data_IF_716801298521
#
_entry.id   IF_716801298521
#
_cell.length_a   1.000
_cell.length_b   1.000
_cell.length_c   1.000
_cell.angle_alpha   90.00
_cell.angle_beta   90.00
_cell.angle_gamma   90.00
#
_symmetry.space_group_name_H-M   'P 1'
#
loop_
_entity.id
_entity.type
_entity.pdbx_description
1 polymer ?
#
# COMPACT_ATOMS: atom_id res chain seq x y z
N UNK A 1 16.28 7.42 10.18
CA UNK A 1 15.07 7.48 10.24
C UNK A 1 14.87 6.13 10.32
N UNK A 2 13.83 5.50 11.45
CA UNK A 2 13.26 4.17 11.25
C UNK A 2 12.18 4.16 10.08
N UNK A 3 11.99 3.38 9.55
CA UNK A 3 11.24 3.29 8.48
C UNK A 3 9.87 2.33 8.69
N UNK A 4 10.14 2.14 10.25
CA UNK A 4 8.84 0.94 10.92
C UNK A 4 8.01 2.16 11.95
N UNK A 5 7.01 2.29 11.88
CA UNK A 5 6.23 3.25 12.72
C UNK A 5 5.13 1.71 13.46
N UNK A 6 4.49 2.51 14.90
CA UNK A 6 3.73 1.84 15.88
C UNK A 6 4.21 0.54 16.32
N UNK A 7 3.62 -0.12 17.48
CA UNK A 7 3.91 -1.07 18.10
C UNK A 7 2.72 -2.36 17.91
N UNK A 8 1.48 -2.38 18.03
CA UNK A 8 0.54 -2.88 18.19
C UNK A 8 0.16 -3.33 16.17
N UNK A 9 -0.22 -2.01 15.88
CA UNK A 9 0.06 -1.93 14.34
C UNK A 9 1.03 -1.68 13.48
N UNK A 10 2.43 -2.04 13.17
CA UNK A 10 3.56 -2.31 12.75
C UNK A 10 3.21 -1.81 11.60
N UNK A 11 3.55 -0.66 11.29
CA UNK A 11 3.90 -0.46 9.53
C UNK A 11 5.67 -0.16 8.99
N UNK A 12 6.05 -1.09 8.37
CA UNK A 12 7.47 -0.86 7.85
C UNK A 12 7.81 -0.50 6.24
N UNK A 13 7.63 0.67 6.17
CA UNK A 13 7.83 0.99 4.43
C UNK A 13 9.48 0.41 4.02
N UNK A 14 9.50 0.41 2.62
CA UNK A 14 10.89 0.12 2.31
C UNK A 14 10.80 0.35 0.62
N UNK A 15 11.80 0.11 -0.13
CA UNK A 15 12.28 0.90 -1.95
C UNK A 15 12.30 2.32 -1.87
N UNK A 16 12.74 2.98 -2.95
CA UNK A 16 13.05 4.09 -3.20
C UNK A 16 12.32 4.87 -4.43
N UNK A 17 12.26 6.21 -5.01
CA UNK A 17 11.47 6.35 -5.88
C UNK A 17 12.01 6.03 -7.19
N UNK A 18 13.27 5.90 -7.89
CA UNK A 18 13.61 5.83 -8.94
C UNK A 18 13.99 3.96 -9.02
N UNK A 19 13.54 2.93 -8.04
CA UNK A 19 13.37 1.52 -7.78
C UNK A 19 12.56 0.88 -8.78
N UNK A 20 12.66 0.19 -9.04
CA UNK A 20 11.30 -0.75 -10.12
C UNK A 20 10.20 -0.99 -8.96
N UNK A 21 10.16 -0.93 -8.04
CA UNK A 21 9.12 -0.71 -6.72
C UNK A 21 9.57 -0.13 -5.38
N UNK A 22 8.51 0.56 -4.80
CA UNK A 22 8.05 0.62 -3.60
C UNK A 22 7.04 -0.09 -3.34
N UNK A 23 7.62 -0.51 -1.83
CA UNK A 23 6.48 -0.95 -0.83
C UNK A 23 6.38 -1.26 0.76
N UNK A 24 5.48 -1.78 1.48
CA UNK A 24 5.19 -1.90 2.91
C UNK A 24 4.79 -3.33 3.59
N UNK A 25 5.42 -3.46 4.99
CA UNK A 25 4.69 -4.58 5.63
C UNK A 25 3.99 -3.88 6.64
N UNK A 26 2.32 -4.34 6.91
CA UNK A 26 2.03 -4.10 8.13
C UNK A 26 1.48 -5.03 8.57
N UNK A 27 2.16 -5.36 10.07
CA UNK A 27 1.58 -6.73 10.71
C UNK A 27 0.45 -5.73 12.07
N UNK A 28 -0.40 -6.82 12.63
CA UNK A 28 -1.07 -6.30 13.46
C UNK A 28 -2.77 -6.59 13.02
N UNK A 29 -2.93 -6.56 11.92
CA UNK A 29 -4.19 -6.77 11.31
C UNK A 29 -4.82 -8.09 11.58
N UNK A 30 -5.50 -8.04 12.62
CA UNK A 30 -6.68 -8.90 12.19
C UNK A 30 -7.64 -9.83 11.41
N UNK A 31 -7.42 -11.31 11.54
CA UNK A 31 -8.06 -12.26 10.78
C UNK A 31 -9.76 -11.44 10.09
N UNK A 32 -10.31 -12.14 8.89
CA UNK A 32 -11.32 -11.74 8.69
C UNK A 32 -12.16 -10.63 7.93
N UNK A 33 -10.83 -9.45 8.22
CA UNK A 33 -11.13 -8.21 7.33
C UNK A 33 -11.63 -8.19 6.17
N UNK A 34 -12.41 -7.71 5.80
CA UNK A 34 -12.64 -7.74 3.83
C UNK A 34 -12.38 -6.73 3.21
N UNK A 35 -10.97 -6.38 2.46
CA UNK A 35 -10.88 -5.20 1.76
C UNK A 35 -11.37 -5.12 0.36
N UNK A 36 -11.84 -3.65 0.56
CA UNK A 36 -12.06 -3.33 -0.97
C UNK A 36 -10.82 -2.80 -1.56
N UNK A 37 -10.92 -3.45 -2.73
CA UNK A 37 -9.46 -3.21 -3.92
C UNK A 37 -10.42 -2.03 -4.86
N UNK A 38 -11.12 -1.74 -5.06
CA UNK A 38 -11.72 -0.66 -5.75
C UNK A 38 -11.90 0.58 -5.09
N UNK A 39 -12.08 0.27 -4.20
CA UNK A 39 -11.99 2.07 -2.61
C UNK A 39 -10.69 1.93 -2.41
N UNK A 40 -9.71 1.48 -2.64
CA UNK A 40 -8.20 1.38 -2.41
C UNK A 40 -7.62 1.65 -3.45
N UNK A 41 -7.86 1.26 -4.85
CA UNK A 41 -7.69 1.92 -5.70
C UNK A 41 -7.98 3.65 -5.99
N UNK A 42 -9.50 3.58 -5.64
CA UNK A 42 -10.07 4.94 -5.85
C UNK A 42 -9.31 6.00 -4.97
N UNK A 43 -8.53 5.15 -4.00
CA UNK A 43 -8.44 6.36 -3.00
C UNK A 43 -6.85 6.53 -3.27
N UNK A 44 -5.86 5.77 -3.71
CA UNK A 44 -4.52 5.74 -4.62
C UNK A 44 -4.88 6.78 -5.43
N UNK A 45 -5.89 6.81 -6.78
CA UNK A 45 -6.06 7.53 -7.52
C UNK A 45 -6.03 9.02 -7.32
N UNK A 46 -6.70 9.05 -6.02
CA UNK A 46 -6.74 10.43 -6.05
C UNK A 46 -4.89 11.27 -4.97
N UNK A 47 -4.43 10.66 -5.29
CA UNK A 47 -2.85 11.08 -4.32
C UNK A 47 -2.12 10.84 -5.86
N UNK A 48 -2.65 9.91 -6.85
CA UNK A 48 -1.75 10.12 -8.59
C UNK A 48 -1.18 11.64 -8.87
N UNK A 49 -0.25 11.78 -9.07
CA UNK A 49 0.53 12.93 -9.77
C UNK A 49 -0.69 13.05 -10.93
N UNK A 50 -0.56 14.42 -11.63
CA UNK A 50 -0.83 14.75 -12.81
C UNK A 50 -2.24 15.55 -13.35
N UNK A 51 -3.02 15.32 -12.50
CA UNK A 51 -4.55 16.11 -12.67
C UNK A 51 -4.93 17.72 -12.02
N UNK A 52 -3.45 18.55 -12.02
CA UNK A 52 -3.41 19.66 -12.12
C UNK A 52 -2.25 19.99 -12.96
N UNK A 53 -2.87 20.95 -13.82
CA UNK A 53 -1.64 21.71 -15.08
C UNK A 53 0.08 22.19 -14.38
N UNK A 54 -0.11 22.37 -12.87
CA UNK A 54 1.56 22.43 -12.18
C UNK A 54 2.30 20.70 -12.09
N UNK A 55 1.40 19.96 -11.92
CA UNK A 55 1.87 18.58 -11.58
C UNK A 55 2.74 17.68 -12.64
N UNK A 56 3.48 17.17 -12.42
CA UNK A 56 4.33 16.57 -13.18
C UNK A 56 3.81 15.40 -13.99
N UNK A 57 4.35 15.60 -15.31
CA UNK A 57 3.99 14.82 -16.27
C UNK A 57 3.73 12.97 -16.01
N UNK A 58 4.16 12.35 -14.94
CA UNK A 58 4.62 10.87 -15.05
C UNK A 58 3.44 10.30 -14.71
N UNK A 59 3.10 9.56 -15.49
CA UNK A 59 2.03 8.70 -14.78
C UNK A 59 2.66 7.19 -14.59
N UNK A 60 2.61 7.38 -13.17
CA UNK A 60 2.91 5.92 -12.62
C UNK A 60 1.46 5.15 -12.34
N UNK A 61 1.65 3.97 -12.90
CA UNK A 61 0.37 3.50 -12.24
C UNK A 61 0.22 2.34 -10.96
N UNK A 62 -0.16 3.16 -10.06
CA UNK A 62 -0.14 3.01 -8.62
C UNK A 62 -1.38 2.07 -8.77
N UNK A 63 -0.69 0.94 -8.76
CA UNK A 63 -1.33 -0.30 -8.58
C UNK A 63 -0.68 -1.39 -7.57
N UNK A 64 -1.32 -1.26 -6.45
CA UNK A 64 -0.54 -1.77 -5.37
C UNK A 64 -0.90 -3.51 -5.46
N UNK A 65 -0.14 -4.63 -5.38
CA UNK A 65 0.15 -6.13 -5.66
C UNK A 65 0.71 -6.42 -4.37
N UNK A 66 -0.21 -7.03 -3.86
CA UNK A 66 -0.90 -8.26 -1.75
C UNK A 66 0.21 -8.91 -2.33
N UNK A 67 1.54 -9.28 -1.95
CA UNK A 67 2.30 -10.34 -1.56
C UNK A 67 1.90 -11.98 -0.49
N UNK A 68 1.10 -10.72 0.62
CA UNK A 68 0.83 -11.76 1.60
C UNK A 68 -0.12 -10.96 2.75
N UNK A 69 -0.80 -11.80 3.22
CA UNK A 69 -1.60 -11.45 4.36
C UNK A 69 -3.25 -11.27 3.92
N UNK A 70 -3.68 -11.81 2.65
CA UNK A 70 -4.60 -12.02 2.09
C UNK A 70 -5.05 -12.91 1.57
N UNK A 71 -6.00 -13.72 1.82
CA UNK A 71 -6.64 -14.99 1.38
C UNK A 71 -8.28 -14.95 0.47
N UNK A 72 -7.80 -14.21 -1.22
CA UNK A 72 -8.79 -13.72 -1.89
C UNK A 72 -8.97 -12.00 -1.17
N UNK A 73 -10.20 -11.61 -0.69
CA UNK A 73 -10.04 -10.06 -0.12
C UNK A 73 -9.87 -10.07 0.85
N UNK A 74 -9.79 -11.05 1.49
CA UNK A 74 -10.09 -10.60 3.27
C UNK A 74 -9.28 -11.24 4.11
N UNK A 75 -8.11 -10.40 5.52
CA UNK A 75 -7.07 -10.71 6.05
C UNK A 75 -7.15 -11.91 6.53
N UNK A 76 -5.97 -12.42 6.70
CA UNK A 76 -5.84 -13.98 7.12
C UNK A 76 -4.97 -13.68 8.79
N UNK A 77 -4.35 -12.98 9.04
CA UNK A 77 -3.95 -12.31 10.22
C UNK A 77 -2.63 -12.37 10.31
N UNK A 78 -1.90 -13.09 8.58
CA UNK A 78 -0.67 -12.96 8.73
C UNK A 78 -0.29 -11.52 8.20
N UNK A 79 0.83 -10.91 8.08
CA UNK A 79 1.49 -9.65 7.72
C UNK A 79 1.11 -9.52 6.49
N UNK A 80 0.58 -8.31 6.50
CA UNK A 80 0.15 -7.64 4.96
C UNK A 80 1.08 -7.07 4.31
N UNK A 81 1.38 -7.45 3.33
CA UNK A 81 2.91 -7.06 2.01
C UNK A 81 2.49 -6.57 0.71
N UNK A 82 3.00 -5.30 0.17
CA UNK A 82 2.04 -4.59 -0.97
C UNK A 82 3.37 -3.41 -1.41
#
# INVERSE_FOLDING_TARGET
MSSTYGEHLKLSIFGQSHAPAIGMTLDGVPAGQAIDLDELQRFLDRRAPGRAEYATPRKEADRPEFLSGLVGNVTCGAPLAA
#
